data_IF_704723145984
#
_entry.id   IF_704723145984
#
_cell.length_a   1.000
_cell.length_b   1.000
_cell.length_c   1.000
_cell.angle_alpha   90.00
_cell.angle_beta   90.00
_cell.angle_gamma   90.00
#
_symmetry.space_group_name_H-M   'P 1'
#
loop_
_entity.id
_entity.type
_entity.pdbx_description
1 polymer ?
#
# COMPACT_ATOMS: atom_id res chain seq x y z
N UNK A 1 -9.54 6.41 28.04
CA UNK A 1 -9.67 7.17 27.36
C UNK A 1 -7.66 7.14 25.93
N UNK A 2 -7.27 6.65 27.22
CA UNK A 2 -5.51 6.68 26.64
C UNK A 2 -4.93 5.47 26.09
N UNK A 3 -5.95 4.07 26.45
CA UNK A 3 -5.52 2.41 25.66
C UNK A 3 -5.93 2.42 24.89
N UNK A 4 -7.10 3.13 24.34
CA UNK A 4 -7.75 2.65 22.61
C UNK A 4 -6.88 3.52 21.57
N UNK A 5 -6.21 4.78 21.82
CA UNK A 5 -5.32 5.28 20.81
C UNK A 5 -4.35 4.80 20.85
N UNK A 6 -3.86 4.16 22.23
CA UNK A 6 -2.55 3.20 22.21
C UNK A 6 -2.49 1.89 21.56
N UNK A 7 -3.89 1.43 21.25
CA UNK A 7 -3.86 -0.10 20.63
C UNK A 7 -3.53 0.17 18.89
N UNK A 8 -4.65 1.32 18.48
CA UNK A 8 -4.15 1.84 16.85
C UNK A 8 -2.52 2.26 16.64
N UNK A 9 -1.76 2.83 17.88
CA UNK A 9 -0.77 3.18 16.88
C UNK A 9 0.57 2.05 17.33
N UNK A 10 -0.04 1.11 18.24
CA UNK A 10 0.67 0.39 18.85
C UNK A 10 0.69 -1.18 17.35
N UNK A 11 -0.35 -1.33 16.57
CA UNK A 11 -0.89 -2.24 15.90
C UNK A 11 0.25 -1.57 14.36
N UNK A 12 -0.07 -0.48 14.09
CA UNK A 12 0.62 0.39 13.16
C UNK A 12 2.15 0.04 12.98
N UNK A 13 2.84 -0.19 14.53
CA UNK A 13 4.42 -0.03 14.96
C UNK A 13 4.21 -1.69 14.77
N UNK A 14 3.73 -2.61 14.80
CA UNK A 14 4.31 -3.62 15.36
C UNK A 14 3.75 -4.20 13.10
N UNK A 15 3.13 -3.31 12.43
CA UNK A 15 3.45 -3.94 10.98
C UNK A 15 4.14 -3.40 9.93
N UNK A 16 4.54 -1.84 10.54
CA UNK A 16 6.13 -1.55 9.86
C UNK A 16 7.34 -2.05 11.14
N UNK A 17 7.28 -2.93 11.87
CA UNK A 17 8.21 -3.46 12.02
C UNK A 17 8.34 -4.72 11.66
N UNK A 18 7.29 -5.92 11.41
CA UNK A 18 7.22 -6.61 10.45
C UNK A 18 7.53 -6.49 8.74
N UNK A 19 7.03 -5.17 8.37
CA UNK A 19 7.45 -4.55 6.91
C UNK A 19 8.88 -4.63 7.09
N UNK A 20 9.63 -3.68 7.81
CA UNK A 20 11.04 -3.71 7.63
C UNK A 20 12.12 -4.58 7.57
N UNK A 21 11.66 -5.80 8.79
CA UNK A 21 11.91 -7.46 8.86
C UNK A 21 11.43 -8.06 7.33
N UNK A 22 10.61 -7.89 6.62
CA UNK A 22 10.10 -8.70 5.57
C UNK A 22 11.06 -8.36 4.22
N UNK A 23 11.12 -6.31 4.55
CA UNK A 23 12.00 -5.64 3.31
C UNK A 23 13.22 -6.46 3.31
N UNK A 24 14.19 -6.95 4.80
CA UNK A 24 15.45 -6.82 4.35
C UNK A 24 15.97 -8.19 3.86
N UNK A 25 14.16 -9.26 4.62
CA UNK A 25 14.83 -10.68 3.56
C UNK A 25 14.45 -10.91 2.45
N UNK A 26 13.38 -9.76 1.42
CA UNK A 26 12.54 -9.59 0.62
C UNK A 26 13.63 -9.55 -0.62
N UNK A 27 15.00 -8.90 0.18
CA UNK A 27 16.27 -8.13 -0.68
C UNK A 27 17.64 -9.34 -1.11
N UNK A 28 16.90 -10.26 -0.52
CA UNK A 28 18.15 -11.58 -0.30
C UNK A 28 17.22 -13.47 -0.47
N UNK A 29 15.90 -13.22 -0.61
CA UNK A 29 14.97 -14.54 -1.03
C UNK A 29 14.67 -13.76 -2.30
N UNK A 30 14.43 -15.15 -3.46
CA UNK A 30 13.79 -15.12 -4.41
C UNK A 30 12.30 -15.95 -4.17
N UNK A 31 12.03 -16.43 -3.08
CA UNK A 31 10.74 -16.94 -3.20
C UNK A 31 9.91 -16.58 -1.64
N UNK A 32 9.29 -15.87 -1.29
CA UNK A 32 8.47 -15.47 -0.19
C UNK A 32 7.36 -16.14 -0.76
N UNK A 33 6.48 -16.72 0.38
CA UNK A 33 5.11 -17.27 0.48
C UNK A 33 4.28 -15.84 0.32
N UNK A 34 3.12 -16.46 -0.04
CA UNK A 34 2.31 -15.36 -0.42
C UNK A 34 1.48 -15.07 0.96
N UNK A 35 1.91 -15.25 1.91
CA UNK A 35 1.59 -14.64 2.89
C UNK A 35 2.50 -12.94 3.52
N UNK A 36 3.44 -13.26 3.15
CA UNK A 36 4.80 -12.73 3.46
C UNK A 36 4.70 -11.54 2.45
N UNK A 37 4.44 -11.53 1.06
CA UNK A 37 4.14 -10.80 -0.02
C UNK A 37 2.88 -10.39 0.50
N UNK A 38 1.99 -10.24 1.09
CA UNK A 38 0.46 -9.83 1.46
C UNK A 38 1.21 -8.64 2.59
N UNK A 39 1.94 -9.20 3.28
CA UNK A 39 2.03 -8.28 4.47
C UNK A 39 3.38 -7.04 3.50
N UNK A 40 4.07 -7.51 3.57
CA UNK A 40 5.11 -6.57 2.41
C UNK A 40 4.88 -5.44 1.67
N UNK A 41 3.48 -5.77 0.89
CA UNK A 41 2.17 -4.64 -0.06
C UNK A 41 1.92 -3.88 0.97
N UNK A 42 1.64 -4.54 2.12
CA UNK A 42 0.80 -3.66 2.85
C UNK A 42 1.25 -2.37 3.84
N UNK A 43 2.73 -3.46 3.90
CA UNK A 43 3.96 -2.82 4.80
C UNK A 43 4.21 -1.17 3.78
N UNK A 44 4.64 -1.36 2.63
CA UNK A 44 4.66 -0.96 1.38
C UNK A 44 3.20 0.89 1.50
N UNK A 45 2.84 0.26 1.34
CA UNK A 45 1.21 1.24 1.15
C UNK A 45 1.12 2.12 2.70
N UNK A 46 1.36 1.55 4.16
CA UNK A 46 1.83 1.67 5.30
C UNK A 46 2.82 3.16 5.06
N UNK A 47 3.65 2.52 4.75
CA UNK A 47 5.18 3.56 4.73
C UNK A 47 4.66 4.97 3.28
N UNK A 48 4.18 4.75 2.67
CA UNK A 48 3.82 5.57 1.57
C UNK A 48 2.58 6.72 2.23
N UNK A 49 1.44 5.95 3.10
CA UNK A 49 0.38 7.06 3.77
C UNK A 49 1.20 7.76 4.66
N UNK A 50 2.29 7.13 5.15
CA UNK A 50 3.13 8.06 6.63
C UNK A 50 3.71 9.01 6.22
N UNK A 51 4.27 9.33 4.41
CA UNK A 51 4.67 10.12 4.38
C UNK A 51 4.49 11.17 4.25
N UNK A 52 4.89 12.82 4.79
CA UNK A 52 4.13 13.99 4.99
C UNK A 52 5.27 14.61 4.30
N UNK A 53 4.44 15.47 3.38
CA UNK A 53 5.25 16.71 2.28
C UNK A 53 5.87 17.37 3.13
N UNK A 54 7.06 17.99 3.31
CA UNK A 54 8.04 18.88 3.50
C UNK A 54 7.19 19.73 3.56
N UNK A 55 6.94 21.00 4.85
CA UNK A 55 7.23 21.77 5.80
C UNK A 55 5.39 21.75 5.26
N UNK A 56 4.51 21.00 5.07
CA UNK A 56 2.87 20.60 4.92
C UNK A 56 2.70 19.55 6.18
N UNK A 57 2.20 20.02 7.51
CA UNK A 57 1.38 18.78 8.52
C UNK A 57 0.43 18.75 8.17
N UNK A 58 -0.12 17.17 8.45
CA UNK A 58 -1.75 17.41 8.26
C UNK A 58 -2.02 17.63 9.81
N UNK A 59 -3.31 17.77 9.92
CA UNK A 59 -4.14 18.19 10.92
C UNK A 59 -3.94 16.72 12.12
N UNK A 60 -4.20 16.68 13.22
CA UNK A 60 -4.11 15.34 13.49
C UNK A 60 -5.33 14.56 13.71
N UNK A 61 -6.66 15.29 13.64
CA UNK A 61 -8.26 14.26 13.09
C UNK A 61 -7.67 13.85 11.82
N UNK A 62 -7.55 14.68 10.90
CA UNK A 62 -6.86 13.94 9.55
C UNK A 62 -6.07 12.08 9.91
N UNK A 63 -4.59 12.53 9.99
CA UNK A 63 -4.23 11.65 11.08
C UNK A 63 -4.39 10.44 11.59
N UNK A 64 -5.48 10.31 12.49
CA UNK A 64 -6.39 9.55 13.26
C UNK A 64 -7.08 9.11 12.19
N UNK A 65 -7.72 9.39 11.30
CA UNK A 65 -8.90 8.60 10.41
C UNK A 65 -7.97 7.83 9.66
N UNK A 66 -6.88 8.66 8.87
CA UNK A 66 -5.93 7.82 7.96
C UNK A 66 -5.68 6.53 8.43
N UNK A 67 -4.83 6.62 9.86
CA UNK A 67 -4.21 5.62 10.50
C UNK A 67 -5.58 4.79 10.61
N UNK A 68 -6.64 4.89 11.59
CA UNK A 68 -7.71 4.00 11.32
C UNK A 68 -8.25 3.25 10.26
N UNK A 69 -8.44 4.11 9.18
CA UNK A 69 -8.91 3.22 7.99
C UNK A 69 -7.65 2.35 7.14
N UNK A 70 -6.49 2.80 7.49
CA UNK A 70 -4.99 2.10 7.46
C UNK A 70 -5.39 0.67 7.40
N UNK A 71 -5.54 0.85 9.33
CA UNK A 71 -5.45 -0.57 10.10
C UNK A 71 -6.90 -1.68 9.81
N UNK A 72 -7.98 -0.97 8.95
CA UNK A 72 -9.08 -1.72 8.67
C UNK A 72 -8.84 -2.55 7.24
N UNK A 73 -7.47 -1.86 6.72
CA UNK A 73 -7.37 -2.63 5.62
C UNK A 73 -7.75 -1.77 4.36
N UNK A 74 -8.26 -0.08 4.54
CA UNK A 74 -8.90 0.05 3.02
C UNK A 74 -7.83 0.81 2.10
N UNK A 75 -6.77 0.26 2.66
CA UNK A 75 -5.57 0.83 1.43
C UNK A 75 -5.08 -0.22 0.81
N UNK A 76 -5.62 -1.66 1.16
CA UNK A 76 -4.88 -2.89 0.70
C UNK A 76 -5.04 -3.37 -0.99
N UNK A 77 -5.92 -2.57 -1.33
CA UNK A 77 -6.47 -2.98 -2.54
C UNK A 77 -5.51 -2.04 -3.64
N UNK A 78 -5.55 -0.55 -2.89
CA UNK A 78 -4.78 0.64 -3.80
C UNK A 78 -3.23 0.34 -4.09
N UNK A 79 -2.79 0.50 -5.82
CA UNK A 79 -1.80 0.71 -5.69
C UNK A 79 -0.69 1.70 -4.79
N UNK A 80 0.39 1.62 -4.67
CA UNK A 80 1.54 2.22 -3.83
C UNK A 80 1.36 3.58 -4.05
N UNK A 81 1.62 3.68 -5.47
CA UNK A 81 1.87 5.03 -6.36
C UNK A 81 0.31 5.97 -5.93
N UNK A 82 -0.50 5.15 -5.69
CA UNK A 82 -2.11 5.65 -5.64
C UNK A 82 -2.32 5.93 -4.02
N UNK A 83 -1.82 5.58 -2.93
CA UNK A 83 -2.18 6.11 -1.98
C UNK A 83 -2.53 7.22 -1.83
N UNK A 84 -1.55 7.90 -2.04
CA UNK A 84 -1.54 9.78 -1.61
C UNK A 84 -3.18 9.86 -1.88
N UNK A 85 -3.19 10.03 -2.89
CA UNK A 85 -4.45 10.67 -4.25
C UNK A 85 -5.52 9.43 -3.33
N UNK A 86 -5.56 8.28 -3.86
CA UNK A 86 -6.73 8.09 -2.75
C UNK A 86 -7.18 8.29 -1.07
N UNK A 87 -6.19 8.39 -0.50
CA UNK A 87 -5.98 8.93 0.81
C UNK A 87 -6.66 10.46 0.86
N UNK A 88 -6.45 11.74 -0.03
CA UNK A 88 -6.85 12.89 -0.15
C UNK A 88 -8.31 12.80 -0.51
N UNK A 89 -8.50 11.89 -1.75
CA UNK A 89 -9.84 11.91 -2.38
C UNK A 89 -10.83 11.36 -1.34
N UNK A 90 -10.47 10.37 -0.25
CA UNK A 90 -10.98 9.71 0.39
C UNK A 90 -11.81 10.93 1.58
N UNK A 91 -10.61 11.28 2.33
CA UNK A 91 -10.81 11.92 3.16
C UNK A 91 -11.61 13.52 2.76
N UNK A 92 -11.95 14.12 1.83
CA UNK A 92 -12.55 15.02 0.76
C UNK A 92 -13.99 14.35 0.90
N UNK A 93 -14.37 13.25 0.77
CA UNK A 93 -15.59 12.30 0.68
C UNK A 93 -16.06 11.70 2.35
N UNK A 94 -15.10 11.83 2.91
CA UNK A 94 -15.73 11.66 4.40
C UNK A 94 -16.39 13.17 4.79
N UNK A 95 -15.08 14.25 4.41
CA UNK A 95 -15.93 15.54 4.57
C UNK A 95 -17.06 15.77 4.42
N UNK A 96 -17.95 15.22 2.99
CA UNK A 96 -18.43 15.91 2.29
C UNK A 96 -20.26 14.85 3.14
N UNK A 97 -20.13 13.43 3.75
CA UNK A 97 -20.85 12.60 3.70
C UNK A 97 -20.91 12.60 5.27
N UNK A 98 -19.62 13.17 6.16
CA UNK A 98 -19.82 12.21 7.48
C UNK A 98 -18.66 13.45 8.27
N UNK A 99 -19.12 14.52 8.53
CA UNK A 99 -18.07 15.57 8.98
C UNK A 99 -18.54 15.81 10.21
N UNK A 100 -19.32 14.83 10.81
CA UNK A 100 -19.22 14.73 12.63
C UNK A 100 -18.18 13.93 13.10
N UNK A 101 -17.80 13.56 11.84
CA UNK A 101 -16.31 12.36 12.35
C UNK A 101 -15.15 13.09 12.91
N UNK A 102 -15.03 14.16 11.60
CA UNK A 102 -14.10 15.50 12.23
C UNK A 102 -14.39 16.03 13.29
N UNK A 103 -15.41 16.83 13.77
CA UNK A 103 -16.12 17.36 14.86
C UNK A 103 -15.23 16.49 16.05
N UNK A 104 -16.22 15.20 16.11
CA UNK A 104 -15.47 14.25 17.22
C UNK A 104 -13.86 14.15 17.48
N UNK A 105 -13.58 14.14 16.53
CA UNK A 105 -11.56 13.97 17.23
C UNK A 105 -11.11 15.23 17.10
N UNK A 106 -11.25 16.13 16.58
CA UNK A 106 -11.10 17.93 16.76
C UNK A 106 -11.67 18.10 18.77
N UNK A 107 -12.74 17.67 19.04
CA UNK A 107 -13.03 17.21 20.14
C UNK A 107 -12.53 16.53 21.15
N UNK A 108 -11.17 16.40 20.90
CA UNK A 108 -10.17 15.32 21.61
C UNK A 108 -11.11 13.83 22.31
N UNK A 109 -11.91 13.95 21.49
CA UNK A 109 -12.80 12.45 21.66
C UNK A 109 -12.20 11.34 20.64
N UNK A 110 -12.50 9.51 20.72
CA UNK A 110 -11.83 8.63 20.66
C UNK A 110 -13.25 8.54 19.42
N UNK A 111 -13.06 7.73 18.22
CA UNK A 111 -13.40 7.49 17.16
C UNK A 111 -14.99 6.75 17.94
N UNK A 112 -16.48 7.05 17.99
CA UNK A 112 -17.34 6.06 18.58
C UNK A 112 -17.26 4.89 17.37
N UNK A 113 -18.16 3.73 18.05
CA UNK A 113 -18.41 2.66 17.10
C UNK A 113 -18.90 3.40 16.26
N UNK A 114 -20.01 4.18 15.72
CA UNK A 114 -20.70 4.26 15.15
C UNK A 114 -19.89 5.16 13.85
N UNK A 115 -19.27 5.87 14.34
CA UNK A 115 -17.85 6.45 13.43
C UNK A 115 -17.46 5.73 12.93
N UNK A 116 -16.60 4.64 13.38
CA UNK A 116 -16.46 3.68 12.82
C UNK A 116 -17.09 2.34 11.61
N UNK A 117 -18.00 2.63 12.08
CA UNK A 117 -18.75 1.74 10.68
C UNK A 117 -19.20 2.77 9.68
N UNK A 118 -19.57 3.96 10.12
CA UNK A 118 -19.83 5.18 8.78
C UNK A 118 -18.32 5.32 8.00
N UNK A 119 -17.16 5.42 8.50
CA UNK A 119 -15.93 5.36 7.69
C UNK A 119 -15.55 4.53 6.86
N UNK A 120 -16.22 3.58 7.21
CA UNK A 120 -15.96 2.05 6.62
C UNK A 120 -17.01 1.61 5.94
N UNK A 121 -18.04 2.19 5.69
CA UNK A 121 -19.36 2.37 4.65
C UNK A 121 -19.15 3.15 3.88
N UNK A 122 -18.38 4.98 4.25
CA UNK A 122 -17.84 5.56 3.01
C UNK A 122 -16.73 5.09 2.47
N UNK A 123 -15.52 4.43 3.02
CA UNK A 123 -14.45 3.67 2.31
C UNK A 123 -14.71 2.84 1.38
N UNK A 124 -15.62 1.97 1.76
CA UNK A 124 -16.75 0.29 0.94
C UNK A 124 -17.55 1.56 -0.19
N UNK A 125 -18.12 2.31 -0.34
CA UNK A 125 -18.43 3.04 -1.54
C UNK A 125 -17.29 4.14 -2.12
N UNK A 126 -16.81 4.24 -1.76
CA UNK A 126 -15.51 5.11 -2.32
C UNK A 126 -14.51 4.42 -2.96
N UNK A 127 -13.78 3.47 -2.53
CA UNK A 127 -13.01 2.09 -3.42
C UNK A 127 -13.64 1.66 -4.19
N UNK A 128 -15.16 1.50 -4.64
CA UNK A 128 -15.81 0.81 -5.43
C UNK A 128 -15.97 1.96 -6.73
N UNK A 129 -15.61 2.88 -6.48
CA UNK A 129 -15.60 4.51 -7.36
C UNK A 129 -14.47 5.11 -8.24
N UNK A 130 -13.17 4.76 -6.97
CA UNK A 130 -11.98 4.63 -7.73
C UNK A 130 -11.29 4.30 -8.07
N UNK A 131 -10.58 4.96 -9.18
CA UNK A 131 -10.23 4.19 -10.72
C UNK A 131 -8.51 4.98 -10.62
N UNK A 132 -7.55 3.45 -10.03
CA UNK A 132 -6.42 3.84 -10.01
C UNK A 132 -6.00 4.63 -11.18
N UNK A 133 -4.81 5.13 -11.19
CA UNK A 133 -4.17 6.00 -12.29
C UNK A 133 -3.21 5.27 -13.36
N UNK A 134 -3.21 3.49 -13.11
CA UNK A 134 -2.56 2.91 -14.18
C UNK A 134 -3.17 1.64 -14.22
N UNK A 135 -4.48 1.57 -14.74
CA UNK A 135 -5.31 0.26 -15.17
C UNK A 135 -4.33 -0.21 -16.62
N UNK A 136 -3.24 0.10 -16.80
CA UNK A 136 -2.70 -0.54 -18.09
C UNK A 136 -1.46 -1.48 -17.60
N UNK A 137 -1.27 -0.85 -16.39
CA UNK A 137 0.01 -2.01 -16.24
C UNK A 137 -0.01 -3.15 -15.18
N UNK A 138 -1.51 -3.77 -15.39
CA UNK A 138 -1.47 -4.93 -14.63
C UNK A 138 -0.99 -5.71 -16.01
N UNK A 139 0.14 -5.47 -16.52
CA UNK A 139 0.83 -6.65 -17.19
C UNK A 139 0.95 -8.03 -16.33
N UNK A 140 -0.05 -8.98 -16.77
CA UNK A 140 -0.41 -10.42 -16.44
C UNK A 140 1.06 -11.14 -17.50
N UNK A 141 1.75 -10.92 -16.30
CA UNK A 141 3.35 -11.87 -17.66
C UNK A 141 2.20 -12.95 -18.07
N UNK A 142 2.31 -13.37 -19.28
CA UNK A 142 1.85 -13.80 -19.80
C UNK A 142 2.31 -15.62 -19.19
N UNK A 143 1.33 -16.28 -18.78
CA UNK A 143 2.13 -17.68 -17.88
C UNK A 143 3.05 -18.36 -19.03
N UNK A 144 4.20 -18.10 -18.55
CA UNK A 144 5.22 -18.62 -19.17
C UNK A 144 4.64 -20.00 -19.70
N UNK A 145 4.54 -20.13 -20.77
CA UNK A 145 4.21 -21.49 -21.44
C UNK A 145 5.46 -22.21 -21.49
N UNK A 146 5.86 -23.37 -20.83
CA UNK A 146 7.14 -24.31 -20.98
C UNK A 146 7.36 -24.18 -22.02
N UNK A 147 9.07 -23.64 -22.53
CA UNK A 147 9.86 -23.55 -23.57
C UNK A 147 9.70 -25.31 -24.22
N UNK A 148 8.96 -25.59 -25.61
CA UNK A 148 8.64 -26.61 -25.98
C UNK A 148 10.48 -26.91 -26.44
N UNK A 149 11.04 -28.39 -26.19
CA UNK A 149 12.69 -28.44 -26.33
C UNK A 149 13.20 -28.33 -27.92
N UNK A 150 11.87 -27.61 -28.93
CA UNK A 150 11.93 -27.48 -30.13
C UNK A 150 12.50 -26.07 -30.17
N UNK A 151 12.56 -25.30 -29.44
CA UNK A 151 12.16 -23.91 -29.52
C UNK A 151 13.44 -23.24 -29.13
N UNK A 152 14.47 -24.49 -27.95
CA UNK A 152 15.58 -24.21 -27.51
C UNK A 152 16.84 -24.02 -28.65
N UNK A 153 16.65 -24.97 -29.71
CA UNK A 153 17.29 -25.61 -30.55
C UNK A 153 17.76 -24.39 -31.35
N UNK A 154 17.15 -23.56 -31.48
CA UNK A 154 17.00 -22.23 -33.01
C UNK A 154 17.96 -21.16 -32.32
N UNK A 155 18.22 -21.34 -30.92
CA UNK A 155 18.67 -20.05 -30.36
C UNK A 155 20.40 -20.39 -30.30
N UNK A 156 21.13 -20.46 -31.73
CA UNK A 156 22.78 -20.42 -31.43
C UNK A 156 23.18 -18.93 -31.10
N UNK A 157 23.96 -18.87 -30.31
CA UNK A 157 24.52 -17.67 -29.65
C UNK A 157 25.99 -17.24 -30.55
N UNK A 158 25.77 -16.57 -31.47
CA UNK A 158 26.88 -16.34 -32.20
C UNK A 158 28.17 -15.22 -31.19
N UNK A 159 29.12 -16.12 -30.25
CA UNK A 159 30.16 -15.48 -29.87
C UNK A 159 30.91 -15.15 -30.58
N UNK A 160 31.14 -13.61 -31.14
CA UNK A 160 32.38 -12.97 -31.81
C UNK A 160 33.35 -13.11 -31.02
N UNK A 161 34.18 -13.98 -31.39
CA UNK A 161 35.72 -14.13 -31.24
C UNK A 161 36.48 -12.90 -31.69
N UNK A 162 36.66 -11.13 -31.01
CA UNK A 162 37.57 -10.65 -31.22
C UNK A 162 38.68 -10.89 -30.99
N UNK A 163 39.33 -11.55 -31.93
CA UNK A 163 41.12 -11.86 -32.07
C UNK A 163 41.58 -10.30 -31.40
N UNK A 164 42.35 -10.39 -30.74
CA UNK A 164 43.47 -8.86 -29.99
C UNK A 164 44.84 -9.46 -31.52
N UNK A 165 44.93 -8.80 -32.38
CA UNK A 165 46.22 -8.68 -32.72
C UNK A 165 47.20 -7.88 -31.75
N UNK A 166 48.01 -8.33 -31.60
CA UNK A 166 49.42 -8.53 -30.87
C UNK A 166 50.41 -7.67 -31.61
N UNK A 167 50.56 -6.51 -32.11
CA UNK A 167 51.96 -5.91 -32.22
C UNK A 167 52.95 -5.53 -31.56
#
# INVERSE_FOLDING_TARGET
>A
RRQRQMCIRDSLRLDLAAYRDLESFAAFASDLDDASKRQLERGQRLVELLKQSENSPQPVEYQIISIFLANEGAFDSVPVEDVRRYEAELHETVRAEAPEVYEQVEGGTALSDESKETLKSVNDRFAGTFQPTNEEHVVREPEAKPLDESDVSKHQINVSRKSQKRD
#
